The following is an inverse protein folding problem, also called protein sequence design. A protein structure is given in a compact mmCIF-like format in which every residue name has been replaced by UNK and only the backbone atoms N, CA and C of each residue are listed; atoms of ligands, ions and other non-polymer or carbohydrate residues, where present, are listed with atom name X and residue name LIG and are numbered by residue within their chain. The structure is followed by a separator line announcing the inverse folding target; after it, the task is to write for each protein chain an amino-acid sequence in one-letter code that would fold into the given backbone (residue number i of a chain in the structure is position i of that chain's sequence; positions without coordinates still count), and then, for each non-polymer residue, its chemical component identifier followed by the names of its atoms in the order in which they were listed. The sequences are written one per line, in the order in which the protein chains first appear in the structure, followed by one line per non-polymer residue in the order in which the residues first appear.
data_IF_870071904449
#
_entry.id   IF_870071904449
#
_cell.length_a   1.000
_cell.length_b   1.000
_cell.length_c   1.000
_cell.angle_alpha   90.00
_cell.angle_beta   90.00
_cell.angle_gamma   90.00
#
_symmetry.space_group_name_H-M   'P 1'
#
loop_
_entity.id
_entity.type
_entity.pdbx_description
1 polymer ?
#
# COMPACT_ATOMS: atom_id res chain seq x y z
N UNK A 1 -15.89 -14.75 33.06
CA UNK A 1 -17.25 -14.80 31.72
C UNK A 1 -17.04 -13.95 31.14
N UNK A 2 -15.83 -14.29 29.77
CA UNK A 2 -15.76 -13.37 28.78
C UNK A 2 -14.95 -12.68 28.67
N UNK A 3 -13.88 -12.37 28.91
CA UNK A 3 -12.68 -10.94 28.20
C UNK A 3 -12.60 -12.15 26.72
N UNK A 4 -12.40 -11.56 26.17
CA UNK A 4 -12.02 -11.99 24.94
C UNK A 4 -11.06 -12.13 24.83
N UNK A 5 -10.35 -13.10 25.15
CA UNK A 5 -8.82 -13.07 24.22
C UNK A 5 -9.18 -13.24 22.80
N UNK A 6 -8.95 -11.84 22.40
CA UNK A 6 -8.90 -11.67 21.41
C UNK A 6 -8.03 -12.48 20.59
N UNK A 7 -8.75 -13.91 19.74
CA UNK A 7 -7.43 -14.27 18.97
C UNK A 7 -6.29 -13.21 18.46
N UNK A 8 -5.05 -12.98 18.24
CA UNK A 8 -4.42 -12.41 17.77
C UNK A 8 -4.05 -12.32 16.37
N UNK A 9 -5.22 -11.69 15.98
CA UNK A 9 -5.54 -11.97 14.75
C UNK A 9 -4.53 -11.37 13.61
N UNK A 10 -3.81 -10.51 14.29
CA UNK A 10 -2.49 -10.28 13.32
C UNK A 10 -1.62 -11.13 13.17
N UNK A 11 -1.49 -11.66 14.48
CA UNK A 11 -0.45 -12.84 14.83
C UNK A 11 -0.68 -14.62 14.05
N UNK A 12 -1.88 -14.92 14.06
CA UNK A 12 -2.17 -15.89 13.22
C UNK A 12 -2.76 -15.70 12.00
N UNK A 13 -3.31 -14.53 11.40
CA UNK A 13 -3.52 -13.99 9.80
C UNK A 13 -2.56 -13.35 9.34
N UNK A 14 -0.75 -13.57 10.34
CA UNK A 14 -0.14 -12.54 9.66
C UNK A 14 0.82 -13.05 8.35
N UNK A 15 0.62 -14.24 7.68
CA UNK A 15 0.74 -14.68 6.42
C UNK A 15 -0.48 -14.09 5.39
N UNK A 16 -1.78 -13.80 5.96
CA UNK A 16 -2.45 -13.30 5.09
C UNK A 16 -2.56 -11.66 4.56
N UNK A 17 -1.94 -11.05 5.93
CA UNK A 17 -1.66 -9.37 6.14
C UNK A 17 -0.69 -9.63 4.87
N UNK A 18 0.35 -10.58 5.06
CA UNK A 18 1.27 -10.59 4.10
C UNK A 18 1.28 -10.48 2.98
N UNK A 19 0.22 -11.40 2.14
CA UNK A 19 -0.12 -11.15 0.87
C UNK A 19 -1.06 -10.08 0.91
N UNK A 20 -1.70 -9.76 1.11
CA UNK A 20 -2.40 -8.26 1.26
C UNK A 20 -1.24 -7.19 1.04
N UNK A 21 -0.24 -7.72 1.77
CA UNK A 21 1.03 -6.70 1.85
C UNK A 21 1.56 -6.26 0.60
N UNK A 22 1.89 -7.53 0.07
CA UNK A 22 2.48 -7.77 -1.20
C UNK A 22 1.93 -7.31 -2.68
N UNK A 23 0.43 -7.47 -2.75
CA UNK A 23 -0.78 -6.88 -3.66
C UNK A 23 -0.56 -5.26 -3.44
N UNK A 24 -0.56 -4.71 -2.04
CA UNK A 24 -0.60 -3.78 -2.02
C UNK A 24 0.89 -2.55 -2.67
N UNK A 25 1.89 -3.01 -2.11
CA UNK A 25 3.16 -3.37 -2.73
C UNK A 25 3.37 -2.84 -4.01
N UNK A 26 2.87 -4.13 -4.96
CA UNK A 26 2.75 -4.81 -6.20
C UNK A 26 1.94 -3.03 -6.63
N UNK A 27 0.88 -2.92 -6.58
CA UNK A 27 -0.04 -1.61 -6.93
C UNK A 27 0.54 -0.69 -6.46
N UNK A 28 1.34 -0.18 -5.70
CA UNK A 28 1.80 1.17 -5.32
C UNK A 28 3.33 1.08 -6.60
N UNK A 29 3.69 0.30 -6.79
CA UNK A 29 5.14 0.44 -8.08
C UNK A 29 4.22 0.34 -9.49
N UNK A 30 3.78 -1.01 -9.70
CA UNK A 30 3.39 -1.86 -11.34
C UNK A 30 2.53 -0.21 -11.79
N UNK A 31 1.22 0.02 -10.66
CA UNK A 31 0.24 1.00 -11.61
C UNK A 31 1.11 2.29 -11.97
N UNK A 32 1.60 3.14 -11.05
CA UNK A 32 2.18 4.07 -11.35
C UNK A 32 3.23 4.38 -12.48
N UNK A 33 4.47 2.77 -12.36
CA UNK A 33 5.15 2.95 -13.69
C UNK A 33 4.55 2.64 -15.17
N UNK A 34 2.96 2.18 -15.19
CA UNK A 34 2.41 1.71 -16.17
C UNK A 34 1.68 3.10 -17.01
N UNK A 35 1.34 3.86 -15.70
CA UNK A 35 0.83 5.16 -15.71
C UNK A 35 1.80 6.12 -16.53
N UNK A 36 2.90 6.14 -15.82
CA UNK A 36 3.83 7.11 -16.47
C UNK A 36 4.24 6.55 -18.02
N UNK A 37 4.61 5.59 -18.27
CA UNK A 37 4.86 5.00 -19.36
C UNK A 37 4.14 5.06 -21.01
N UNK A 38 3.12 4.95 -20.36
CA UNK A 38 1.70 5.45 -21.56
C UNK A 38 1.21 6.83 -21.41
N UNK A 39 1.60 7.66 -20.19
CA UNK A 39 1.65 8.83 -20.50
C UNK A 39 3.19 9.62 -21.32
N UNK A 40 3.96 9.52 -21.07
CA UNK A 40 4.84 9.51 -22.06
C UNK A 40 4.81 9.72 -23.50
N UNK A 41 4.62 8.21 -23.99
CA UNK A 41 4.10 7.84 -25.27
C UNK A 41 2.82 8.65 -25.63
N UNK A 42 1.43 9.12 -24.92
CA UNK A 42 0.64 9.74 -25.60
C UNK A 42 1.63 11.34 -25.76
N UNK A 43 2.30 11.89 -24.58
CA UNK A 43 2.65 13.32 -24.64
C UNK A 43 3.58 13.29 -26.04
N UNK A 44 4.27 12.30 -26.62
CA UNK A 44 5.35 12.59 -26.87
C UNK A 44 4.87 12.06 -28.38
N UNK A 45 3.80 11.71 -29.03
CA UNK A 45 2.88 11.57 -30.04
C UNK A 45 2.28 13.00 -30.62
N UNK A 46 1.53 13.31 -29.37
CA UNK A 46 0.86 15.02 -29.42
C UNK A 46 1.92 15.96 -29.42
N UNK A 47 3.22 16.05 -28.72
CA UNK A 47 4.13 16.48 -29.57
C UNK A 47 4.34 16.91 -30.90
N UNK A 48 4.85 15.72 -31.29
CA UNK A 48 5.00 15.62 -32.88
C UNK A 48 4.02 16.26 -33.38
N UNK A 49 2.91 16.22 -33.54
CA UNK A 49 1.38 16.17 -33.92
C UNK A 49 1.56 17.67 -33.94
N UNK A 50 2.15 18.84 -33.19
CA UNK A 50 1.76 20.08 -33.40
C UNK A 50 0.42 20.52 -33.54
N UNK A 51 -0.67 20.06 -32.74
CA UNK A 51 -1.91 20.30 -32.83
C UNK A 51 -2.41 21.34 -31.01
N UNK A 52 -2.27 22.21 -30.95
CA UNK A 52 -2.51 23.02 -29.65
C UNK A 52 -3.81 22.26 -28.86
N UNK A 53 -4.42 21.86 -29.67
CA UNK A 53 -5.86 21.14 -28.85
C UNK A 53 -5.52 19.93 -28.24
N UNK A 54 -4.57 19.55 -28.91
CA UNK A 54 -4.50 17.92 -28.71
C UNK A 54 -3.37 18.11 -27.69
N UNK A 55 -2.19 18.68 -27.54
CA UNK A 55 -1.43 19.06 -26.61
C UNK A 55 -2.15 18.74 -25.00
N UNK A 56 -3.18 20.31 -25.38
CA UNK A 56 -3.75 20.34 -24.04
C UNK A 56 -4.79 19.62 -23.06
N UNK A 57 -5.44 18.23 -24.38
CA UNK A 57 -6.19 17.12 -23.72
C UNK A 57 -4.94 16.06 -23.34
N UNK A 58 -4.07 15.80 -24.03
CA UNK A 58 -2.90 14.86 -23.55
C UNK A 58 -2.16 15.66 -22.27
N UNK A 59 -1.96 16.68 -21.72
CA UNK A 59 -1.68 17.23 -20.78
C UNK A 59 -2.80 17.36 -19.88
N UNK A 60 -3.76 17.07 -19.72
CA UNK A 60 -5.36 16.86 -18.94
C UNK A 60 -4.93 15.41 -18.45
N UNK A 61 -4.73 14.72 -19.56
CA UNK A 61 -4.30 12.84 -19.36
C UNK A 61 -3.53 12.57 -18.70
N UNK A 62 -2.13 13.73 -18.77
CA UNK A 62 -1.23 13.51 -18.01
C UNK A 62 -1.13 13.58 -16.22
N UNK A 63 -2.16 14.75 -16.25
CA UNK A 63 -2.10 15.50 -14.76
C UNK A 63 -3.04 14.26 -13.91
N UNK A 64 -4.02 13.97 -14.51
CA UNK A 64 -5.37 13.09 -14.36
C UNK A 64 -4.48 11.55 -13.79
N UNK A 65 -3.40 11.02 -14.38
CA UNK A 65 -2.36 9.63 -14.07
C UNK A 65 -1.70 10.09 -13.18
N UNK A 66 -1.03 11.72 -12.90
CA UNK A 66 -0.21 12.06 -12.14
C UNK A 66 -0.52 11.94 -10.32
N UNK A 67 -2.31 12.63 -11.03
CA UNK A 67 -3.12 12.38 -9.45
C UNK A 67 -3.28 10.89 -9.27
N UNK A 68 -3.65 10.36 -10.00
CA UNK A 68 -4.29 8.75 -9.53
C UNK A 68 -3.04 8.05 -8.85
N UNK A 69 -1.54 8.48 -9.26
CA UNK A 69 -0.23 7.61 -8.68
C UNK A 69 -0.40 8.49 -7.14
N UNK A 70 -0.16 9.84 -6.95
CA UNK A 70 -0.84 10.54 -5.57
C UNK A 70 -1.47 9.48 -4.80
N UNK A 71 -2.89 9.36 -5.24
CA UNK A 71 -3.94 9.09 -4.36
C UNK A 71 -3.30 7.75 -4.39
N UNK A 72 -2.76 6.61 -4.76
CA UNK A 72 -2.41 4.90 -4.71
C UNK A 72 -1.23 5.24 -3.82
N UNK A 73 -0.36 6.37 -3.75
CA UNK A 73 0.51 6.14 -2.80
C UNK A 73 -0.01 6.29 -1.30
N UNK A 74 -1.01 7.34 -1.59
CA UNK A 74 -1.76 7.90 -0.07
C UNK A 74 -2.27 6.73 0.51
N UNK A 75 -3.16 5.68 -0.14
CA UNK A 75 -4.33 4.63 0.60
C UNK A 75 -2.91 4.16 1.85
N UNK A 76 -2.46 3.29 1.09
CA UNK A 76 -1.14 2.45 2.15
C UNK A 76 -0.66 3.38 3.72
N UNK A 77 -0.32 4.41 2.91
CA UNK A 77 0.02 5.57 4.08
C UNK A 77 -0.82 6.08 5.29
N UNK A 78 -2.26 6.51 4.82
CA UNK A 78 -3.42 6.45 5.66
C UNK A 78 -4.29 5.25 6.18
N UNK A 79 -3.45 3.94 5.54
CA UNK A 79 -4.12 2.88 6.71
C UNK A 79 -3.54 2.76 7.46
N UNK A 80 -2.07 2.74 7.10
CA UNK A 80 -0.65 3.20 8.32
C UNK A 80 -1.10 3.94 9.05
N UNK A 81 -1.28 5.11 9.45
CA UNK A 81 -1.65 6.52 10.09
C UNK A 81 -2.93 6.05 10.68
N UNK A 82 -4.09 5.81 9.96
CA UNK A 82 -5.08 4.94 10.93
C UNK A 82 -4.39 3.99 12.25
N UNK A 83 -4.00 3.14 11.51
CA UNK A 83 -3.54 2.23 12.46
C UNK A 83 -2.58 2.73 13.52
N UNK A 84 -2.13 3.41 13.49
CA UNK A 84 -1.17 3.56 14.48
C UNK A 84 -1.89 5.08 15.18
N UNK A 85 -3.05 5.35 15.21
CA UNK A 85 -4.24 6.34 15.48
C UNK A 85 -4.84 5.18 16.62
N UNK A 86 -5.39 4.20 15.91
CA UNK A 86 -6.05 3.34 16.14
C UNK A 86 -5.55 2.76 17.82
N UNK A 87 -4.26 2.21 17.24
CA UNK A 87 -3.27 1.67 18.24
C UNK A 87 -3.15 2.43 19.24
N UNK A 88 -3.15 3.65 19.68
CA UNK A 88 -2.92 4.97 20.47
C UNK A 88 -4.40 4.45 21.56
N UNK A 89 -5.48 4.46 21.28
CA UNK A 89 -6.48 4.99 21.86
C UNK A 89 -6.94 3.17 21.86
N UNK A 90 -6.00 2.14 21.99
CA UNK A 90 -6.44 0.32 22.38
C UNK A 90 -5.32 0.14 23.08
N UNK A 91 -5.54 -0.01 24.53
CA UNK A 91 -4.67 -0.96 25.10
C UNK A 91 -3.52 -2.18 24.44
N UNK A 92 -4.13 -2.47 23.08
CA UNK A 92 -3.70 -3.69 22.31
C UNK A 92 -2.38 -3.08 21.52
N UNK A 93 -2.06 -2.09 21.24
CA UNK A 93 -1.01 -1.43 20.47
C UNK A 93 -0.37 -2.33 19.78
N UNK A 94 0.08 -3.37 20.40
CA UNK A 94 1.06 -4.56 20.04
C UNK A 94 0.82 -5.18 18.62
N UNK A 95 -0.69 -6.27 19.43
CA UNK A 95 -1.40 -6.56 17.83
C UNK A 95 -1.56 -5.93 16.80
N UNK A 96 -1.54 -4.24 16.96
CA UNK A 96 -2.16 -4.07 15.68
C UNK A 96 -0.54 -3.39 15.24
N UNK A 97 0.51 -3.02 15.61
CA UNK A 97 1.52 -2.92 15.28
C UNK A 97 2.01 -4.36 14.45
N UNK A 98 1.26 -5.67 14.58
CA UNK A 98 1.86 -6.68 13.81
C UNK A 98 1.18 -7.02 12.41
N UNK A 99 -0.40 -6.48 12.58
CA UNK A 99 -1.21 -6.29 11.26
C UNK A 99 0.02 -5.26 10.23
N UNK A 100 -0.02 -4.18 10.60
CA UNK A 100 0.26 -2.62 10.22
C UNK A 100 1.83 -3.26 9.42
N UNK A 101 2.95 -3.82 10.18
CA UNK A 101 4.00 -4.13 9.57
C UNK A 101 3.72 -4.74 8.48
N UNK A 102 2.93 -6.18 8.27
CA UNK A 102 2.89 -7.04 7.77
C UNK A 102 2.12 -6.37 6.48
N UNK A 103 1.11 -5.44 6.87
CA UNK A 103 0.69 -4.85 5.26
C UNK A 103 1.52 -3.25 4.49
N UNK A 104 2.29 -2.41 5.64
CA UNK A 104 3.10 -1.59 4.95
C UNK A 104 4.59 -2.48 4.65
N UNK A 105 5.12 -3.07 5.27
CA UNK A 105 6.14 -3.97 5.18
C UNK A 105 6.60 -5.73 5.05
N UNK A 106 6.02 -5.82 3.84
CA UNK A 106 5.45 -7.24 3.74
C UNK A 106 6.78 -8.73 3.70
N UNK A 107 7.71 -7.53 3.01
CA UNK A 107 9.37 -8.37 2.90
C UNK A 107 10.40 -7.86 3.97
N UNK A 108 9.88 -7.37 5.20
CA UNK A 108 10.95 -6.90 6.19
C UNK A 108 11.02 -8.05 6.74
N UNK A 109 12.77 -8.01 7.04
CA UNK A 109 13.27 -8.68 7.86
C UNK A 109 14.17 -8.46 9.22
N UNK A 110 14.29 -9.07 10.40
CA UNK A 110 14.32 -8.87 11.56
C UNK A 110 13.58 -8.68 12.71
N UNK A 111 14.11 -8.58 13.83
CA UNK A 111 12.84 -8.40 15.39
C UNK A 111 12.04 -7.74 15.03
N UNK A 112 10.41 -7.46 15.30
CA UNK A 112 9.83 -6.90 14.90
C UNK A 112 9.21 -6.72 13.39
N UNK A 113 9.11 -7.40 12.29
CA UNK A 113 9.01 -7.49 10.92
C UNK A 113 7.89 -8.50 10.62
N UNK A 114 7.38 -8.35 9.46
CA UNK A 114 6.49 -9.34 9.11
C UNK A 114 7.02 -10.63 8.55
N UNK A 115 7.59 -10.81 8.58
CA UNK A 115 8.63 -12.28 8.28
C UNK A 115 8.42 -12.98 9.76
N UNK A 116 8.78 -11.82 10.69
CA UNK A 116 9.04 -12.50 11.90
C UNK A 116 8.11 -13.05 12.74
N UNK A 117 6.91 -12.37 12.53
CA UNK A 117 5.43 -12.79 12.59
C UNK A 117 4.82 -13.56 11.92
N UNK A 118 5.10 -14.62 10.71
CA UNK A 118 4.74 -15.01 10.27
C UNK A 118 5.64 -16.59 10.60
N UNK A 119 6.53 -16.18 10.75
CA UNK A 119 7.32 -17.50 11.51
C UNK A 119 6.83 -18.05 12.91
N UNK A 120 6.46 -16.85 13.59
CA UNK A 120 5.61 -16.85 14.78
C UNK A 120 4.37 -17.40 14.81
N UNK A 121 3.56 -17.25 13.63
CA UNK A 121 2.44 -17.88 13.21
C UNK A 121 2.42 -19.24 13.46
N UNK A 122 3.57 -20.17 12.92
CA UNK A 122 3.73 -21.19 12.34
C UNK A 122 3.87 -22.61 13.84
N UNK A 123 4.42 -21.49 14.97
CA UNK A 123 4.51 -22.02 16.15
C UNK A 123 3.24 -22.10 17.06
N UNK A 124 1.79 -21.83 16.78
CA UNK A 124 1.23 -21.18 17.75
C UNK A 124 -0.33 -21.78 17.49
#
# INVERSE_FOLDING_TARGET
MLIMETPSVCTTLAPVWQIIGWVLWVFKIVIPIVIIIFGVIDLGKAVVASKDDEIKKSVKSLVMRAVAGIVIFFIPTLVGAIFSLVGEFNDNKEEYNKCKACITNPGGTGEGSCNAYVEESKNS
#
